data_IF_115700791342
#
_entry.id   IF_115700791342
#
_cell.length_a   1.000
_cell.length_b   1.000
_cell.length_c   1.000
_cell.angle_alpha   90.00
_cell.angle_beta   90.00
_cell.angle_gamma   90.00
#
_symmetry.space_group_name_H-M   'P 1'
#
loop_
_entity.id
_entity.type
_entity.pdbx_description
1 polymer ?
#
# COMPACT_ATOMS: atom_id res chain seq x y z
N UNK A 1 13.71 14.45 14.70
CA UNK A 1 14.06 14.14 13.22
C UNK A 1 12.64 13.00 12.43
N UNK A 2 12.12 14.22 11.84
CA UNK A 2 10.85 13.54 10.77
C UNK A 2 11.74 13.39 9.28
N UNK A 3 12.25 12.37 8.98
CA UNK A 3 12.96 12.36 7.62
C UNK A 3 13.80 11.27 7.62
N UNK A 4 13.87 10.61 8.72
CA UNK A 4 14.17 8.81 8.18
C UNK A 4 14.09 7.75 7.23
N UNK A 5 13.05 8.23 7.17
CA UNK A 5 11.66 7.54 6.46
C UNK A 5 11.27 7.93 4.87
N UNK A 6 11.21 8.25 3.68
CA UNK A 6 10.44 8.92 2.90
C UNK A 6 9.08 8.98 3.00
N UNK A 7 8.56 9.97 2.36
CA UNK A 7 6.96 9.82 2.50
C UNK A 7 6.23 8.45 1.29
N UNK A 8 5.74 8.05 2.02
CA UNK A 8 5.04 6.51 1.18
C UNK A 8 3.91 6.95 -0.18
N UNK A 9 4.87 6.64 -1.22
CA UNK A 9 3.94 7.38 -2.13
C UNK A 9 2.72 6.10 -2.90
N UNK A 10 1.98 6.71 -3.04
CA UNK A 10 0.48 6.64 -3.42
C UNK A 10 0.00 7.06 -5.06
N UNK A 11 0.02 6.19 -6.06
CA UNK A 11 -0.62 6.38 -7.29
C UNK A 11 -2.09 5.13 -7.66
N UNK A 12 -2.64 6.31 -8.06
CA UNK A 12 -3.78 6.38 -8.59
C UNK A 12 -4.17 6.20 -10.13
N UNK A 13 -4.39 4.93 -10.37
CA UNK A 13 -4.66 4.74 -11.81
C UNK A 13 -6.17 3.96 -12.00
N UNK A 14 -6.64 4.22 -13.41
CA UNK A 14 -7.86 3.47 -13.81
C UNK A 14 -7.77 2.37 -14.59
N UNK A 15 -7.50 1.39 -14.45
CA UNK A 15 -7.78 0.02 -15.45
C UNK A 15 -8.80 0.14 -16.48
N UNK A 16 -8.45 -0.45 -17.73
CA UNK A 16 -9.14 -1.04 -18.99
C UNK A 16 -10.62 -1.10 -18.46
N UNK A 17 -11.01 -2.29 -17.40
CA UNK A 17 -12.28 -2.47 -16.76
C UNK A 17 -13.05 -1.68 -15.78
N UNK A 18 -12.34 -0.63 -15.98
CA UNK A 18 -13.16 0.48 -15.45
C UNK A 18 -13.34 0.37 -14.00
N UNK A 19 -12.08 -0.33 -13.32
CA UNK A 19 -12.25 -0.14 -11.91
C UNK A 19 -10.51 0.44 -11.35
N UNK A 20 -11.07 1.43 -10.16
CA UNK A 20 -9.83 2.36 -9.82
C UNK A 20 -9.00 1.66 -8.83
N UNK A 21 -7.72 1.53 -9.16
CA UNK A 21 -6.61 1.11 -8.41
C UNK A 21 -5.86 1.66 -7.98
N UNK A 22 -5.27 1.64 -6.69
CA UNK A 22 -4.21 2.05 -5.85
C UNK A 22 -3.11 1.07 -5.70
N UNK A 23 -1.96 1.61 -6.47
CA UNK A 23 -0.28 1.13 -6.08
C UNK A 23 -0.26 2.17 -5.36
N UNK A 24 0.90 1.32 -4.10
CA UNK A 24 1.50 2.23 -3.25
C UNK A 24 3.05 1.39 -2.56
N UNK A 25 3.76 2.53 -2.64
CA UNK A 25 5.36 1.22 -2.52
C UNK A 25 5.18 1.01 -0.92
N UNK A 26 5.77 -0.18 -0.90
CA UNK A 26 5.40 -1.47 -0.13
C UNK A 26 6.24 -0.98 1.39
N UNK A 27 5.91 -0.55 2.48
CA UNK A 27 6.56 -0.23 3.89
C UNK A 27 7.70 -1.69 4.06
N UNK A 28 7.30 -2.53 3.99
CA UNK A 28 7.89 -3.89 4.32
C UNK A 28 8.96 -3.93 3.52
N UNK A 29 8.92 -4.26 2.31
CA UNK A 29 9.91 -4.28 1.32
C UNK A 29 10.97 -2.53 2.01
N UNK A 30 10.61 -1.53 1.78
CA UNK A 30 11.69 -0.32 1.87
C UNK A 30 12.25 -0.18 3.87
N UNK A 31 11.28 -0.51 4.81
CA UNK A 31 11.98 -0.69 5.87
C UNK A 31 12.49 -1.88 5.90
N UNK A 32 12.53 -2.98 5.22
CA UNK A 32 13.31 -4.19 5.43
C UNK A 32 15.09 -3.53 5.45
N UNK A 33 15.43 -2.93 4.66
CA UNK A 33 16.73 -2.56 4.46
C UNK A 33 17.29 -2.01 5.50
N UNK A 34 16.87 -1.31 6.69
CA UNK A 34 17.20 -1.12 8.26
C UNK A 34 17.47 -2.22 8.50
N UNK A 35 17.50 -3.32 8.61
CA UNK A 35 17.34 -4.69 9.60
C UNK A 35 16.74 -4.53 11.07
N UNK A 36 15.68 -3.79 11.27
CA UNK A 36 15.41 -3.67 12.83
C UNK A 36 13.42 -4.35 12.40
N UNK A 37 13.92 -5.19 13.78
CA UNK A 37 12.46 -5.92 13.53
C UNK A 37 11.42 -5.35 14.18
N UNK A 38 11.50 -4.13 15.01
CA UNK A 38 10.69 -2.81 14.88
C UNK A 38 10.07 -2.88 14.12
N UNK A 39 10.74 -2.21 13.23
CA UNK A 39 10.02 -1.70 11.32
C UNK A 39 9.76 -2.23 10.80
N UNK A 40 9.82 -3.47 10.05
CA UNK A 40 8.96 -4.73 9.37
C UNK A 40 7.78 -4.76 10.52
N UNK A 41 7.03 -4.90 11.79
CA UNK A 41 5.95 -4.79 12.54
C UNK A 41 5.61 -3.51 12.36
N UNK A 42 5.76 -2.03 12.28
CA UNK A 42 5.38 -0.99 11.65
C UNK A 42 5.00 -0.72 10.67
N UNK A 43 5.64 -1.59 9.57
CA UNK A 43 5.49 -1.50 8.29
C UNK A 43 4.35 -2.62 7.81
N UNK A 44 4.17 -3.28 8.87
CA UNK A 44 3.27 -4.07 8.03
C UNK A 44 1.75 -3.90 8.71
N UNK A 45 1.76 -3.33 9.75
CA UNK A 45 0.70 -2.25 10.41
C UNK A 45 0.05 -1.50 9.54
N UNK A 46 1.02 -0.56 9.12
CA UNK A 46 1.15 0.55 8.10
C UNK A 46 0.34 -0.06 6.91
N UNK A 47 0.64 -0.93 5.86
CA UNK A 47 0.64 -1.90 4.78
C UNK A 47 -0.87 -1.88 5.13
N UNK A 48 -1.64 -2.75 6.41
CA UNK A 48 -2.45 -2.81 6.54
C UNK A 48 -3.47 -1.95 6.44
N UNK A 49 -2.87 -0.50 7.25
CA UNK A 49 -3.99 0.54 7.29
C UNK A 49 -4.15 1.16 5.92
N UNK A 50 -3.09 1.25 5.32
CA UNK A 50 -3.38 1.97 3.66
C UNK A 50 -4.26 0.85 3.06
N UNK A 51 -4.14 -0.49 3.18
CA UNK A 51 -4.96 -1.45 2.38
C UNK A 51 -6.67 -1.27 3.06
N UNK A 52 -6.81 -1.25 4.15
CA UNK A 52 -8.27 -1.04 4.80
C UNK A 52 -8.83 0.97 4.14
N UNK A 53 -7.40 1.74 4.18
CA UNK A 53 -8.15 2.52 3.81
C UNK A 53 -8.56 2.99 2.23
N UNK A 54 -7.69 2.06 1.01
CA UNK A 54 -8.35 1.88 -0.33
C UNK A 54 -9.58 1.20 -0.41
N UNK A 55 -9.58 0.13 0.38
CA UNK A 55 -10.93 -0.68 0.23
C UNK A 55 -12.29 0.18 0.80
N UNK A 56 -11.81 0.85 1.64
CA UNK A 56 -12.58 2.05 2.15
C UNK A 56 -13.17 2.88 1.08
N UNK A 57 -12.44 3.69 0.25
CA UNK A 57 -12.28 4.89 -0.43
C UNK A 57 -13.24 4.16 -2.10
N UNK A 58 -13.13 2.71 -1.94
CA UNK A 58 -13.85 1.88 -2.86
C UNK A 58 -12.66 2.14 -4.43
N UNK A 59 -11.52 1.73 -3.94
CA UNK A 59 -10.19 1.51 -4.67
C UNK A 59 -9.90 -0.33 -4.33
N UNK A 60 -9.17 -0.32 -5.34
CA UNK A 60 -8.47 -1.68 -5.05
C UNK A 60 -6.78 -1.75 -5.23
N UNK A 61 -6.13 -2.37 -4.33
CA UNK A 61 -4.96 -2.35 -3.95
C UNK A 61 -4.67 -3.10 -5.07
N UNK A 62 -3.24 -2.80 -6.14
CA UNK A 62 -2.85 -2.82 -7.46
C UNK A 62 -2.22 -4.62 -7.49
N UNK A 63 -1.68 -5.19 -6.22
CA UNK A 63 -1.30 -6.06 -6.16
C UNK A 63 -1.84 -7.43 -5.67
N UNK A 64 -3.28 -6.98 -5.78
CA UNK A 64 -4.61 -7.83 -5.68
C UNK A 64 -4.96 -8.53 -6.92
N UNK A 65 -5.73 -9.85 -7.11
CA UNK A 65 -6.50 -9.97 -8.18
C UNK A 65 -7.51 -9.23 -8.25
N UNK A 66 -7.55 -8.58 -9.10
CA UNK A 66 -9.25 -7.66 -9.21
C UNK A 66 -10.38 -8.35 -8.79
N UNK A 67 -11.31 -7.77 -8.52
CA UNK A 67 -12.51 -8.25 -7.65
C UNK A 67 -13.21 -8.72 -9.21
N UNK A 68 -14.46 -10.07 -8.81
CA UNK A 68 -15.00 -10.70 -9.85
C UNK A 68 -15.94 -9.49 -9.94
N UNK A 69 -15.92 -9.11 -11.06
CA UNK A 69 -16.95 -8.04 -11.44
C UNK A 69 -18.45 -9.02 -11.97
N UNK A 70 -19.43 -8.35 -11.59
CA UNK A 70 -21.02 -9.34 -11.39
C UNK A 70 -21.10 -9.35 -12.94
#
# INVERSE_FOLDING_TARGET
MAGLYPPIRVSLFEEPARVVQFAFDRPTTTFAQFGDSRLIVTAAALENELTQLFLFAGGWPSDWPPPALP
#
